data_IF_311590845057
#
_entry.id   IF_311590845057
#
_cell.length_a   1.000
_cell.length_b   1.000
_cell.length_c   1.000
_cell.angle_alpha   90.00
_cell.angle_beta   90.00
_cell.angle_gamma   90.00
#
_symmetry.space_group_name_H-M   'P 1'
#
loop_
_entity.id
_entity.type
_entity.pdbx_description
1 polymer ?
#
# COMPACT_ATOMS: atom_id res chain seq x y z
N UNK A 1 -9.94 -14.56 -24.58
CA UNK A 1 -9.64 -14.79 -23.04
C UNK A 1 -8.66 -13.46 -22.80
N UNK A 2 -8.59 -13.32 -21.60
CA UNK A 2 -7.22 -12.53 -21.08
C UNK A 2 -6.28 -13.44 -20.58
N UNK A 3 -5.17 -13.03 -21.39
CA UNK A 3 -3.79 -13.77 -21.18
C UNK A 3 -3.19 -12.93 -19.81
N UNK A 4 -2.54 -13.97 -19.10
CA UNK A 4 -1.67 -12.92 -18.15
C UNK A 4 -0.36 -12.49 -18.39
N UNK A 5 -0.22 -11.18 -17.83
CA UNK A 5 0.77 -10.83 -18.69
C UNK A 5 2.45 -11.18 -18.05
N UNK A 6 1.90 -11.76 -16.72
CA UNK A 6 3.42 -12.36 -16.11
C UNK A 6 4.00 -13.93 -16.94
N UNK A 7 2.78 -14.06 -17.62
CA UNK A 7 2.94 -15.69 -18.77
C UNK A 7 3.39 -15.34 -19.64
N UNK A 8 3.32 -14.04 -20.39
CA UNK A 8 3.69 -13.30 -21.92
C UNK A 8 4.64 -13.22 -21.93
N UNK A 9 5.95 -13.39 -23.12
CA UNK A 9 6.81 -12.92 -23.74
C UNK A 9 6.34 -12.22 -25.36
N UNK A 10 6.54 -11.03 -25.28
CA UNK A 10 6.83 -10.28 -26.70
C UNK A 10 8.03 -10.04 -27.22
N UNK A 11 7.95 -10.43 -28.15
CA UNK A 11 9.23 -10.70 -28.97
C UNK A 11 9.49 -10.12 -30.15
N UNK A 12 10.84 -10.01 -31.37
CA UNK A 12 10.70 -10.08 -32.70
C UNK A 12 11.65 -10.76 -33.01
N UNK A 13 10.89 -11.50 -33.92
CA UNK A 13 11.86 -12.88 -34.57
C UNK A 13 13.18 -12.07 -35.29
N UNK A 14 14.19 -13.05 -35.80
CA UNK A 14 15.15 -12.49 -36.91
C UNK A 14 14.77 -11.77 -37.72
N UNK A 15 13.56 -11.77 -38.58
CA UNK A 15 13.23 -11.06 -39.79
C UNK A 15 12.14 -9.35 -39.03
N UNK A 16 12.58 -9.38 -37.54
CA UNK A 16 11.65 -7.89 -37.04
C UNK A 16 10.24 -8.61 -36.97
N UNK A 17 9.83 -9.27 -36.99
CA UNK A 17 8.20 -9.30 -36.98
C UNK A 17 8.11 -9.71 -35.74
N UNK A 18 6.79 -8.70 -34.92
CA UNK A 18 6.65 -9.13 -33.63
C UNK A 18 6.13 -10.82 -33.61
N UNK A 19 6.01 -11.88 -32.31
CA UNK A 19 5.77 -12.86 -31.79
C UNK A 19 5.08 -12.45 -30.21
N UNK A 20 4.00 -13.15 -30.15
CA UNK A 20 4.07 -13.85 -28.56
C UNK A 20 4.31 -14.73 -27.77
N UNK A 21 5.11 -15.33 -26.83
CA UNK A 21 4.73 -16.53 -26.35
C UNK A 21 4.41 -16.49 -25.11
N UNK A 22 3.35 -17.25 -25.17
CA UNK A 22 2.27 -17.93 -23.91
C UNK A 22 2.59 -18.79 -22.93
N UNK A 23 2.80 -18.77 -22.17
CA UNK A 23 3.23 -20.01 -21.01
C UNK A 23 1.92 -20.91 -20.31
N UNK A 24 0.80 -21.46 -20.90
CA UNK A 24 0.28 -22.25 -20.40
C UNK A 24 0.06 -22.47 -19.09
N UNK A 25 -0.85 -22.32 -17.99
CA UNK A 25 -1.03 -22.71 -16.56
C UNK A 25 -2.03 -23.84 -16.52
N UNK A 26 -2.10 -24.24 -15.06
CA UNK A 26 -3.27 -24.91 -14.70
C UNK A 26 -4.77 -24.85 -14.62
N UNK A 27 -4.79 -23.34 -14.53
CA UNK A 27 -5.86 -22.87 -14.91
C UNK A 27 -6.17 -22.37 -16.33
N UNK A 28 -5.54 -22.42 -17.18
CA UNK A 28 -5.85 -21.96 -18.61
C UNK A 28 -6.39 -23.63 -19.13
N UNK A 29 -5.52 -24.27 -18.50
CA UNK A 29 -5.55 -25.65 -19.20
C UNK A 29 -4.88 -26.71 -18.38
N UNK A 30 -5.83 -27.67 -17.41
CA UNK A 30 -4.83 -28.20 -16.74
C UNK A 30 -3.99 -29.90 -16.96
N UNK A 31 -4.57 -29.74 -18.92
CA UNK A 31 -3.58 -31.00 -19.38
C UNK A 31 -2.64 -30.53 -20.08
N UNK A 32 -2.15 -29.34 -20.35
CA UNK A 32 -1.27 -28.38 -21.06
C UNK A 32 -0.56 -27.81 -20.02
N UNK A 33 0.00 -27.99 -18.85
CA UNK A 33 0.10 -26.96 -17.82
C UNK A 33 1.64 -26.95 -18.33
N UNK A 34 2.73 -25.52 -18.60
CA UNK A 34 4.09 -25.65 -18.74
C UNK A 34 4.09 -25.43 -20.49
N UNK A 35 3.16 -25.58 -21.07
CA UNK A 35 3.10 -25.36 -22.90
C UNK A 35 3.38 -24.14 -22.87
N UNK A 36 4.34 -24.17 -23.47
CA UNK A 36 4.84 -22.55 -24.50
C UNK A 36 3.78 -22.46 -25.70
N UNK A 37 3.52 -21.80 -26.10
CA UNK A 37 2.27 -21.35 -27.48
C UNK A 37 2.81 -20.03 -27.98
N UNK A 38 2.93 -20.64 -29.35
CA UNK A 38 3.11 -19.03 -30.03
C UNK A 38 1.76 -18.76 -30.38
N UNK A 39 1.88 -17.75 -30.44
CA UNK A 39 0.77 -16.77 -30.82
C UNK A 39 1.67 -15.84 -32.23
N UNK A 40 0.52 -15.23 -32.93
CA UNK A 40 0.45 -14.56 -33.87
C UNK A 40 0.03 -13.42 -33.52
N UNK A 41 0.81 -12.07 -34.21
CA UNK A 41 -0.16 -10.68 -33.79
C UNK A 41 -1.80 -10.45 -34.15
N UNK A 42 -1.62 -11.40 -35.00
CA UNK A 42 -3.31 -10.78 -35.49
C UNK A 42 -4.31 -11.61 -34.46
N UNK A 43 -4.09 -12.90 -33.99
CA UNK A 43 -4.43 -13.63 -32.14
C UNK A 43 -4.49 -12.98 -31.22
N UNK A 44 -3.70 -11.85 -31.01
CA UNK A 44 -3.32 -11.18 -29.87
C UNK A 44 -4.13 -9.65 -30.00
N UNK A 45 -4.68 -9.48 -29.21
CA UNK A 45 -5.32 -7.77 -28.82
C UNK A 45 -4.23 -7.24 -27.60
N UNK A 46 -2.81 -6.77 -27.75
CA UNK A 46 -1.74 -6.57 -26.74
C UNK A 46 -2.14 -4.64 -26.77
N UNK A 47 -2.80 -4.36 -25.54
CA UNK A 47 -2.79 -2.82 -24.52
C UNK A 47 -1.32 -2.45 -23.65
N UNK A 48 -0.21 -2.23 -24.75
CA UNK A 48 0.89 -1.70 -23.67
C UNK A 48 0.83 -0.57 -22.82
N UNK A 49 1.15 -1.00 -21.51
CA UNK A 49 1.29 0.13 -20.69
C UNK A 49 2.76 1.14 -21.51
N UNK A 50 2.93 2.57 -20.61
CA UNK A 50 4.18 3.20 -20.93
C UNK A 50 5.76 2.27 -20.32
N UNK A 51 6.23 2.21 -21.84
CA UNK A 51 7.47 1.53 -21.55
C UNK A 51 8.54 2.71 -22.82
N UNK A 52 9.52 1.90 -22.69
CA UNK A 52 10.81 2.42 -23.29
C UNK A 52 10.96 1.89 -25.24
N UNK A 53 10.80 0.96 -25.26
CA UNK A 53 11.15 -0.44 -26.47
C UNK A 53 9.92 -0.38 -27.21
N UNK A 54 8.62 0.32 -26.70
CA UNK A 54 7.35 0.06 -27.65
C UNK A 54 6.70 -1.37 -28.07
N UNK A 55 7.49 -2.35 -27.32
CA UNK A 55 7.26 -3.71 -27.50
C UNK A 55 6.32 -4.08 -25.94
N UNK A 56 6.64 -3.91 -24.72
CA UNK A 56 6.15 -3.95 -23.00
C UNK A 56 6.15 -2.63 -22.81
N UNK A 57 5.16 -2.66 -21.74
CA UNK A 57 5.07 -1.84 -21.03
C UNK A 57 5.66 -1.79 -19.55
N UNK A 58 6.38 -0.75 -18.51
CA UNK A 58 6.45 -1.02 -17.12
C UNK A 58 5.78 -1.45 -16.38
N UNK A 59 5.86 -2.42 -15.41
CA UNK A 59 5.02 -2.70 -14.37
C UNK A 59 4.68 -1.66 -13.46
N UNK A 60 3.61 -0.53 -13.33
CA UNK A 60 3.09 0.52 -12.56
C UNK A 60 3.46 0.11 -11.24
N UNK A 61 3.35 -1.14 -10.44
CA UNK A 61 3.40 -1.73 -9.43
C UNK A 61 5.28 -1.45 -9.11
N UNK A 62 5.34 -2.11 -9.82
CA UNK A 62 7.32 -2.10 -9.69
C UNK A 62 8.22 -0.54 -10.08
N UNK A 63 7.58 0.19 -10.77
CA UNK A 63 7.87 1.72 -10.92
C UNK A 63 7.49 2.38 -9.50
N UNK A 64 6.24 2.05 -9.16
CA UNK A 64 5.29 2.65 -7.92
C UNK A 64 6.31 1.74 -6.29
N UNK A 65 6.99 0.75 -6.28
CA UNK A 65 7.56 -0.07 -5.05
C UNK A 65 7.17 0.74 -3.51
N UNK A 66 8.33 1.71 -3.90
CA UNK A 66 8.81 2.63 -2.87
C UNK A 66 7.54 3.33 -2.24
N UNK A 67 6.35 3.99 -2.95
CA UNK A 67 5.10 4.55 -2.63
C UNK A 67 4.21 3.24 -2.14
N UNK A 68 4.20 2.56 -2.43
CA UNK A 68 3.09 1.57 -2.09
C UNK A 68 3.74 0.85 -1.13
N UNK A 69 5.24 0.43 -0.63
CA UNK A 69 6.09 0.43 0.65
C UNK A 69 5.88 1.07 1.91
N UNK A 70 5.66 2.23 1.44
CA UNK A 70 5.12 3.17 2.32
C UNK A 70 3.98 3.70 2.91
N UNK A 71 3.43 3.05 1.44
CA UNK A 71 1.74 3.02 2.68
C UNK A 71 1.19 1.94 3.18
N UNK A 72 1.92 0.63 3.34
CA UNK A 72 1.87 -0.51 4.06
C UNK A 72 2.53 -0.43 5.11
N UNK A 73 3.82 0.67 5.16
CA UNK A 73 4.52 0.81 6.86
C UNK A 73 3.68 1.57 7.02
N UNK A 74 3.03 2.81 6.75
CA UNK A 74 1.59 3.49 7.42
C UNK A 74 0.88 2.91 7.87
N UNK A 75 0.37 1.91 6.86
CA UNK A 75 -0.93 1.34 7.15
C UNK A 75 -1.06 0.16 8.76
N UNK A 76 0.53 -0.48 8.96
CA UNK A 76 1.28 -1.14 10.13
C UNK A 76 1.33 -0.51 11.15
N UNK A 77 1.87 0.63 10.88
CA UNK A 77 2.30 1.42 11.88
C UNK A 77 1.48 2.11 12.71
N UNK A 78 0.17 2.65 11.84
CA UNK A 78 -1.20 2.78 12.43
C UNK A 78 -1.94 1.90 13.10
N UNK A 79 -1.62 0.87 12.80
CA UNK A 79 -2.26 -0.64 13.27
C UNK A 79 -1.90 -0.69 14.88
N UNK A 80 -0.31 -0.89 14.70
CA UNK A 80 0.20 -1.29 16.03
C UNK A 80 0.05 -0.22 16.93
N UNK A 81 0.07 1.39 16.42
CA UNK A 81 -0.31 2.64 17.45
C UNK A 81 -1.69 2.69 17.98
N UNK A 82 -2.49 2.33 17.31
CA UNK A 82 -4.04 1.95 17.51
C UNK A 82 -4.22 0.96 18.78
N UNK A 83 -3.63 -0.29 18.00
CA UNK A 83 -3.45 -1.25 19.07
C UNK A 83 -2.72 -1.68 20.48
N UNK A 84 -2.10 -0.55 20.49
CA UNK A 84 -1.09 -0.22 21.93
C UNK A 84 -2.03 0.86 22.58
N UNK A 85 -3.08 1.25 21.95
CA UNK A 85 -3.44 2.38 22.91
C UNK A 85 -3.28 4.01 22.56
N UNK A 86 -2.70 3.67 21.61
CA UNK A 86 -1.70 5.53 20.92
C UNK A 86 -1.54 6.03 22.16
N UNK A 87 -0.82 5.40 23.17
CA UNK A 87 0.19 5.73 23.96
C UNK A 87 1.65 5.65 23.17
N UNK A 88 2.55 6.34 23.14
CA UNK A 88 3.83 6.61 22.75
C UNK A 88 4.48 5.79 23.80
N UNK A 89 5.31 4.59 23.44
CA UNK A 89 6.39 4.36 24.52
C UNK A 89 7.04 5.12 25.37
N UNK A 90 7.30 4.99 26.95
CA UNK A 90 7.60 5.83 28.16
C UNK A 90 8.54 5.17 28.61
N UNK A 91 9.46 6.07 29.75
CA UNK A 91 10.09 5.31 30.87
C UNK A 91 9.34 5.76 31.64
N UNK A 92 9.03 4.58 32.92
CA UNK A 92 8.36 4.84 33.92
C UNK A 92 9.87 5.52 34.93
N UNK A 93 9.71 6.15 35.93
CA UNK A 93 10.82 6.71 36.52
C UNK A 93 10.41 6.37 38.29
N UNK A 94 11.25 6.08 38.84
CA UNK A 94 11.24 5.77 39.96
C UNK A 94 12.32 6.73 40.83
N UNK A 95 11.87 6.84 42.18
CA UNK A 95 12.90 7.93 42.42
C UNK A 95 13.94 7.25 43.58
N UNK A 96 13.46 5.84 44.08
CA UNK A 96 14.00 4.54 44.65
C UNK A 96 14.54 3.38 43.17
N UNK A 97 15.11 2.06 44.09
CA UNK A 97 15.18 1.22 43.12
C UNK A 97 13.92 0.12 42.94
N UNK A 98 13.90 -0.40 41.71
CA UNK A 98 12.76 -1.07 41.70
C UNK A 98 13.36 -2.30 42.08
N UNK A 99 12.78 -3.35 42.63
CA UNK A 99 13.53 -4.67 42.76
C UNK A 99 13.13 -5.64 41.76
N UNK A 100 11.93 -5.10 40.72
CA UNK A 100 11.69 -6.12 39.59
C UNK A 100 11.32 -5.25 38.67
N UNK A 101 12.54 -4.99 37.92
CA UNK A 101 11.43 -3.65 36.45
C UNK A 101 10.90 -4.76 35.68
N UNK A 102 10.77 -6.15 35.57
CA UNK A 102 10.17 -6.68 34.40
C UNK A 102 8.62 -6.82 34.88
N UNK A 103 8.34 -7.00 35.95
CA UNK A 103 7.12 -7.35 36.49
C UNK A 103 6.21 -5.67 36.52
N UNK A 104 6.89 -4.78 36.82
CA UNK A 104 6.24 -3.09 36.87
C UNK A 104 5.99 -3.30 35.30
N UNK A 105 6.98 -3.64 33.53
CA UNK A 105 6.68 -3.36 32.44
C UNK A 105 4.94 -3.86 32.36
N UNK A 106 5.32 -5.65 32.50
CA UNK A 106 4.39 -6.60 32.55
C UNK A 106 2.98 -6.19 33.24
N UNK A 107 3.16 -5.26 33.96
CA UNK A 107 1.76 -4.93 35.23
C UNK A 107 1.29 -3.54 34.01
N UNK A 108 1.91 -2.42 33.57
CA UNK A 108 1.85 -1.83 32.91
C UNK A 108 1.16 -2.20 31.99
N UNK A 109 1.77 -3.07 31.20
CA UNK A 109 1.53 -3.13 29.96
C UNK A 109 0.08 -3.88 29.88
N UNK A 110 -0.53 -4.73 30.67
CA UNK A 110 -1.38 -5.66 30.50
C UNK A 110 -2.60 -4.58 31.20
N UNK A 111 -2.48 -3.28 32.14
CA UNK A 111 -3.39 -2.76 32.07
C UNK A 111 -3.64 -1.26 31.38
N UNK A 112 -2.79 -0.72 30.90
CA UNK A 112 -2.09 0.39 29.99
C UNK A 112 -2.35 -0.08 28.10
N UNK A 113 -1.97 -1.56 28.25
CA UNK A 113 -1.67 -1.76 26.76
C UNK A 113 -3.36 -2.44 25.98
N UNK A 114 -2.55 -2.30 24.82
CA UNK A 114 -4.21 -2.58 23.76
C UNK A 114 -5.33 -1.45 23.56
N UNK A 115 -5.73 -1.74 22.85
CA UNK A 115 -7.19 -0.32 21.96
C UNK A 115 -8.61 -0.55 23.13
N UNK A 116 -8.32 -1.67 24.05
CA UNK A 116 -9.68 -1.88 24.92
C UNK A 116 -9.36 -0.69 26.09
N UNK A 117 -7.79 -0.47 26.30
CA UNK A 117 -7.57 0.04 27.48
C UNK A 117 -7.20 1.36 27.46
N UNK A 118 -7.54 2.13 25.76
CA UNK A 118 -7.26 3.32 26.02
C UNK A 118 -8.29 4.57 27.21
N UNK A 119 -7.44 5.43 27.37
CA UNK A 119 -8.45 6.52 27.84
C UNK A 119 -8.19 6.08 29.38
N UNK A 120 -7.51 5.11 29.84
CA UNK A 120 -7.68 4.80 31.64
C UNK A 120 -6.43 5.34 32.33
N UNK A 121 -7.29 5.80 33.34
CA UNK A 121 -6.27 6.89 34.30
C UNK A 121 -5.08 6.05 35.11
N UNK A 122 -4.30 6.80 34.61
CA UNK A 122 -2.87 5.73 35.44
C UNK A 122 -2.75 6.30 36.45
N UNK A 123 -2.77 5.85 37.68
CA UNK A 123 -2.28 6.61 38.77
C UNK A 123 -0.88 6.08 39.15
N UNK A 124 0.35 6.81 39.79
CA UNK A 124 1.48 6.43 40.00
C UNK A 124 1.40 6.70 41.48
N UNK A 125 2.56 6.15 42.00
CA UNK A 125 2.26 5.79 43.52
C UNK A 125 3.88 6.22 43.61
N UNK A 126 4.40 6.55 44.91
CA UNK A 126 5.58 6.60 45.51
C UNK A 126 6.28 7.37 44.78
N UNK A 127 5.88 8.86 44.43
CA UNK A 127 6.79 9.09 43.16
C UNK A 127 7.28 9.03 41.96
N UNK A 128 6.75 7.81 41.55
CA UNK A 128 7.06 7.92 39.96
C UNK A 128 6.26 8.77 39.05
N UNK A 129 7.32 8.73 38.40
CA UNK A 129 7.12 9.41 36.76
C UNK A 129 6.52 8.61 35.64
N UNK A 130 6.37 8.76 35.15
CA UNK A 130 6.02 8.81 33.62
C UNK A 130 6.22 9.91 32.49
N UNK A 131 7.19 9.48 31.54
CA UNK A 131 8.10 10.32 30.97
C UNK A 131 7.81 9.32 29.62
N UNK A 132 6.84 10.30 28.29
CA UNK A 132 6.54 9.40 27.29
C UNK A 132 8.18 9.78 26.58
N UNK A 133 9.21 8.76 26.10
CA UNK A 133 9.82 8.35 24.87
C UNK A 133 9.04 8.34 23.41
N UNK A 134 9.52 9.47 22.35
CA UNK A 134 8.84 8.84 21.49
C UNK A 134 8.11 10.38 20.57
N UNK A 135 8.57 10.36 19.23
CA UNK A 135 8.00 11.28 18.41
C UNK A 135 6.31 10.70 18.38
N UNK A 136 5.70 11.52 19.05
CA UNK A 136 4.18 10.90 19.05
C UNK A 136 3.94 11.91 17.46
N UNK A 137 3.73 11.20 16.41
CA UNK A 137 2.96 11.66 15.05
C UNK A 137 2.08 11.99 15.50
N UNK A 138 2.04 13.51 15.43
CA UNK A 138 0.83 14.33 15.50
C UNK A 138 -0.17 13.72 14.39
N UNK A 139 -1.13 13.54 15.57
CA UNK A 139 -2.73 12.93 14.32
C UNK A 139 -2.87 13.05 13.10
N UNK A 140 -2.58 14.26 13.55
CA UNK A 140 -3.02 15.54 12.09
C UNK A 140 -1.78 15.06 11.16
N UNK A 141 -0.88 14.86 11.32
CA UNK A 141 0.43 14.50 10.24
C UNK A 141 0.12 13.49 9.84
N UNK A 142 -0.06 12.02 10.57
CA UNK A 142 -0.31 10.99 10.08
C UNK A 142 -1.34 10.74 9.27
N UNK A 143 -2.40 11.56 9.61
CA UNK A 143 -3.37 11.25 8.57
C UNK A 143 -3.49 11.77 7.43
N UNK A 144 -2.70 12.95 7.14
CA UNK A 144 -1.78 14.02 5.93
C UNK A 144 -1.55 12.69 4.96
N UNK A 145 -0.42 12.09 5.60
CA UNK A 145 0.47 11.41 5.14
C UNK A 145 0.12 9.89 4.51
N UNK A 146 -1.00 9.46 5.48
CA UNK A 146 -2.25 8.85 4.35
C UNK A 146 -2.95 9.46 3.71
N UNK A 147 -3.67 10.47 3.23
CA UNK A 147 -4.25 11.37 2.36
C UNK A 147 -3.37 11.54 0.99
N UNK A 148 -1.97 11.56 1.47
CA UNK A 148 -1.05 11.96 0.52
C UNK A 148 -0.70 10.61 -0.53
N UNK A 149 -0.42 9.27 0.30
CA UNK A 149 -0.86 8.06 -0.08
C UNK A 149 -1.99 7.50 -1.02
N UNK A 150 -2.77 7.48 -0.53
CA UNK A 150 -3.72 7.62 -1.58
C UNK A 150 -3.88 8.28 -2.97
N UNK A 151 -3.58 9.63 -2.78
CA UNK A 151 -3.31 10.44 -4.24
C UNK A 151 -2.36 10.16 -4.78
N UNK A 152 -1.04 9.76 -4.13
CA UNK A 152 0.10 9.35 -5.00
C UNK A 152 0.05 7.77 -5.97
N UNK A 153 -0.63 7.03 -5.53
CA UNK A 153 -0.91 5.74 -5.81
C UNK A 153 -2.08 5.66 -7.16
N UNK A 154 -3.01 7.10 -6.98
CA UNK A 154 -3.93 7.02 -7.91
C UNK A 154 -3.27 7.61 -8.82
N UNK A 155 -2.34 8.68 -8.76
CA UNK A 155 -1.90 9.49 -9.80
C UNK A 155 -1.01 8.30 -11.32
N UNK A 156 0.12 7.72 -9.71
CA UNK A 156 0.76 6.56 -10.63
C UNK A 156 -0.11 5.78 -11.79
N UNK A 157 -1.14 5.22 -11.26
CA UNK A 157 -2.24 4.75 -11.79
C UNK A 157 -3.22 5.33 -13.07
N UNK A 158 -3.13 6.61 -13.07
CA UNK A 158 -3.63 7.63 -13.60
C UNK A 158 -5.53 7.83 -13.34
N UNK A 159 -5.47 7.11 -12.07
CA UNK A 159 -6.90 7.38 -11.88
C UNK A 159 -7.27 8.78 -11.33
N UNK A 160 -8.51 9.19 -11.37
CA UNK A 160 -8.81 10.36 -10.13
C UNK A 160 -9.21 9.81 -9.36
N UNK A 161 -8.50 10.38 -7.80
CA UNK A 161 -8.64 10.40 -6.42
C UNK A 161 -10.84 9.87 -6.01
N UNK A 162 -11.71 10.84 -6.95
CA UNK A 162 -12.96 10.13 -6.25
C UNK A 162 -13.18 9.59 -7.14
N UNK A 163 -12.49 8.42 -8.02
CA UNK A 163 -12.81 7.15 -8.61
C UNK A 163 -12.21 6.04 -7.75
N UNK A 164 -11.60 6.34 -6.50
CA UNK A 164 -11.07 5.44 -5.10
C UNK A 164 -11.53 5.83 -4.18
N UNK A 165 -12.88 6.67 -4.47
CA UNK A 165 -13.54 6.99 -2.91
C UNK A 165 -13.10 8.32 -2.22
N UNK A 166 -12.09 9.12 -2.52
CA UNK A 166 -11.34 10.48 -2.19
C UNK A 166 -12.20 11.69 -2.64
N UNK A 167 -13.00 12.07 -2.04
CA UNK A 167 -13.77 13.20 -2.40
C UNK A 167 -13.37 14.61 -1.45
N UNK A 168 -12.15 14.13 -0.71
CA UNK A 168 -11.78 15.58 0.18
C UNK A 168 -11.79 16.84 -0.98
N UNK A 169 -11.36 16.89 -2.37
CA UNK A 169 -10.92 17.60 -3.15
C UNK A 169 -12.24 17.84 -4.06
N UNK A 170 -13.51 17.19 -3.96
CA UNK A 170 -14.26 16.99 -5.33
C UNK A 170 -15.53 17.77 -5.37
N UNK A 171 -15.80 18.65 -6.09
CA UNK A 171 -17.25 19.02 -5.91
C UNK A 171 -18.02 18.59 -6.88
N UNK A 172 -19.60 18.32 -6.57
CA UNK A 172 -20.04 17.61 -8.15
C UNK A 172 -20.00 17.65 -9.40
N UNK A 173 -19.96 19.36 -9.56
CA UNK A 173 -18.96 20.21 -10.96
C UNK A 173 -17.53 19.95 -11.67
N UNK A 174 -16.91 19.31 -10.84
CA UNK A 174 -15.47 18.87 -10.80
C UNK A 174 -15.28 17.31 -11.17
N UNK A 175 -16.12 16.81 -9.94
CA UNK A 175 -16.55 15.16 -10.65
C UNK A 175 -16.73 14.68 -12.32
N UNK A 176 -17.59 14.98 -12.65
CA UNK A 176 -18.12 15.11 -14.19
C UNK A 176 -17.13 15.12 -15.02
N UNK A 177 -16.33 16.56 -14.96
CA UNK A 177 -15.28 16.69 -15.72
C UNK A 177 -14.18 16.09 -15.52
N UNK A 178 -13.72 15.68 -14.40
CA UNK A 178 -12.33 15.07 -14.25
C UNK A 178 -12.44 13.36 -14.61
N UNK A 179 -14.20 12.80 -14.56
CA UNK A 179 -14.60 11.78 -15.22
C UNK A 179 -14.17 11.57 -16.97
N UNK A 180 -14.73 12.57 -17.39
CA UNK A 180 -14.51 12.73 -18.67
C UNK A 180 -13.14 13.19 -19.37
N UNK A 181 -11.90 13.86 -18.78
CA UNK A 181 -10.45 13.90 -18.97
C UNK A 181 -10.23 12.41 -18.40
N UNK A 182 -10.40 11.57 -17.52
CA UNK A 182 -10.08 10.12 -17.17
C UNK A 182 -10.31 9.31 -18.34
N UNK A 183 -11.81 9.11 -19.13
CA UNK A 183 -12.15 9.06 -20.28
C UNK A 183 -10.87 9.03 -21.71
N UNK A 184 -11.11 10.74 -21.62
CA UNK A 184 -10.08 11.17 -22.83
C UNK A 184 -8.70 11.07 -22.54
N UNK A 185 -8.04 11.18 -21.35
CA UNK A 185 -6.68 10.96 -21.32
C UNK A 185 -6.19 9.38 -20.85
N UNK A 186 -6.81 8.61 -20.11
CA UNK A 186 -6.27 7.59 -19.83
C UNK A 186 -6.76 6.39 -20.33
N UNK A 187 -7.45 6.74 -21.13
CA UNK A 187 -8.07 5.65 -21.72
C UNK A 187 -8.36 5.36 -23.44
N UNK A 188 -8.44 6.56 -23.86
CA UNK A 188 -7.76 6.88 -25.28
C UNK A 188 -6.59 6.84 -25.79
#
# INVERSE_FOLDING_TARGET
YPLMPDRMTVDRDRDGKLYYEYTVSTDDAPTVKGTVVRLKPSDVLHIPGLGFDGLVGYSPIAMAKNAIGMAIACEEYGAKFFANGAAPGGVLEHPGTIKDPGRVRESWQSTFGGSGNANKIAVLEEGMKYTPIGISPEQAQFLETRKFQINEIARIFRVPPHMVGDLEKSSFSNIEQQSLEFVKYTLE
#
